data_IF_019290089844
#
_entry.id   IF_019290089844
#
_cell.length_a   1.000
_cell.length_b   1.000
_cell.length_c   1.000
_cell.angle_alpha   90.00
_cell.angle_beta   90.00
_cell.angle_gamma   90.00
#
_symmetry.space_group_name_H-M   'P 1'
#
loop_
_entity.id
_entity.type
_entity.pdbx_description
1 polymer ?
#
# COMPACT_ATOMS: atom_id res chain seq x y z
N UNK A 1 -1.51 -3.26 1.14
CA UNK A 1 -0.20 -2.74 1.36
C UNK A 1 0.80 -3.62 1.34
N UNK A 2 0.67 -4.80 2.24
CA UNK A 2 2.20 -5.51 1.64
C UNK A 2 2.45 -5.82 0.22
N UNK A 3 1.16 -6.15 -0.75
CA UNK A 3 2.22 -5.77 -1.59
C UNK A 3 2.55 -4.65 -2.45
N UNK A 4 2.42 -3.90 -2.03
CA UNK A 4 2.74 -2.37 -2.27
C UNK A 4 4.14 -2.14 -2.00
N UNK A 5 4.40 -2.38 -1.06
CA UNK A 5 5.78 -2.33 -0.82
C UNK A 5 7.11 -3.76 -1.03
N UNK A 6 6.13 -4.84 -1.48
CA UNK A 6 7.07 -5.73 -1.70
C UNK A 6 7.90 -5.27 -3.18
N UNK A 7 6.68 -4.52 -4.15
CA UNK A 7 7.24 -3.87 -5.74
C UNK A 7 8.34 -2.56 -5.15
N UNK A 8 8.02 -2.15 -4.28
CA UNK A 8 9.51 -0.86 -3.85
C UNK A 8 10.71 -1.73 -3.83
N UNK A 9 10.28 -2.30 -2.72
CA UNK A 9 11.25 -2.76 -2.24
C UNK A 9 12.35 -3.97 -3.36
N UNK A 10 11.41 -4.31 -4.44
CA UNK A 10 12.00 -5.20 -5.48
C UNK A 10 12.75 -4.79 -6.58
N UNK A 11 12.22 -3.30 -6.69
CA UNK A 11 12.73 -2.19 -7.28
C UNK A 11 14.28 -1.67 -7.13
N UNK A 12 13.96 -1.35 -5.55
CA UNK A 12 15.57 -1.04 -4.58
C UNK A 12 16.64 -2.06 -4.78
N UNK A 13 16.55 -3.34 -4.90
CA UNK A 13 17.28 -4.56 -4.86
C UNK A 13 17.53 -4.23 -6.28
N UNK A 14 16.56 -4.72 -7.44
CA UNK A 14 17.38 -4.39 -8.75
C UNK A 14 17.78 -3.34 -9.63
N UNK A 15 17.56 -1.79 -8.76
CA UNK A 15 18.67 -0.75 -9.25
C UNK A 15 19.92 -0.85 -8.47
N UNK A 16 20.21 -1.34 -7.07
CA UNK A 16 21.48 -1.51 -5.96
C UNK A 16 22.36 -2.58 -6.81
N UNK A 17 21.52 -3.85 -7.60
CA UNK A 17 22.20 -4.72 -7.94
C UNK A 17 21.77 -4.85 -9.62
N UNK A 18 22.53 -3.90 -10.62
CA UNK A 18 22.12 -4.13 -12.04
C UNK A 18 22.15 -5.32 -12.95
N UNK A 19 23.50 -6.04 -12.01
CA UNK A 19 24.25 -7.36 -12.88
C UNK A 19 23.42 -8.29 -12.22
N UNK A 20 21.98 -8.58 -11.61
CA UNK A 20 20.96 -9.62 -11.85
C UNK A 20 20.39 -9.79 -12.70
N UNK A 21 20.48 -11.10 -13.29
CA UNK A 21 20.22 -11.96 -14.61
C UNK A 21 18.42 -11.96 -13.90
N UNK A 22 17.70 -12.04 -15.13
CA UNK A 22 16.76 -12.02 -15.13
C UNK A 22 16.10 -13.29 -14.53
N UNK A 23 16.71 -14.61 -14.21
CA UNK A 23 16.46 -15.23 -13.40
C UNK A 23 16.48 -15.32 -11.79
N UNK A 24 17.70 -14.02 -11.37
CA UNK A 24 17.95 -13.87 -10.24
C UNK A 24 17.16 -12.59 -9.52
N UNK A 25 16.66 -12.17 -10.45
CA UNK A 25 15.47 -11.33 -10.28
C UNK A 25 14.54 -11.59 -10.15
N UNK A 26 14.05 -12.58 -10.29
CA UNK A 26 12.41 -13.25 -10.30
C UNK A 26 12.93 -14.12 -9.10
N UNK A 27 13.82 -14.86 -8.80
CA UNK A 27 13.80 -14.97 -7.01
C UNK A 27 14.14 -13.95 -6.31
N UNK A 28 14.77 -12.83 -6.52
CA UNK A 28 14.40 -11.59 -5.06
C UNK A 28 13.05 -11.27 -5.27
N UNK A 29 12.11 -11.43 -6.05
CA UNK A 29 10.76 -11.33 -6.10
C UNK A 29 10.12 -12.66 -5.12
N UNK A 30 10.33 -13.56 -5.45
CA UNK A 30 9.86 -15.19 -4.87
C UNK A 30 10.10 -14.63 -2.85
N UNK A 31 10.88 -14.49 -2.89
CA UNK A 31 11.62 -14.41 -1.42
C UNK A 31 10.56 -12.87 -0.72
N UNK A 32 10.59 -12.00 -1.60
CA UNK A 32 9.51 -11.02 -1.37
C UNK A 32 8.62 -11.18 -1.40
N UNK A 33 7.90 -12.14 -2.04
CA UNK A 33 6.57 -12.67 -1.64
C UNK A 33 6.62 -13.54 -0.43
N UNK A 34 7.27 -13.61 0.12
CA UNK A 34 7.46 -14.85 1.22
C UNK A 34 7.31 -14.36 2.86
N UNK A 35 7.88 -13.11 2.16
CA UNK A 35 8.27 -11.84 3.59
C UNK A 35 6.93 -11.19 3.74
N UNK A 36 6.40 -10.46 2.83
CA UNK A 36 5.30 -9.74 2.91
C UNK A 36 4.05 -10.46 2.65
N UNK A 37 3.79 -11.63 1.68
CA UNK A 37 2.66 -12.35 1.69
C UNK A 37 2.51 -13.82 1.71
N UNK A 38 2.97 -14.42 2.88
CA UNK A 38 3.09 -15.65 3.11
C UNK A 38 2.35 -16.61 2.91
N UNK A 39 0.89 -16.00 3.21
CA UNK A 39 -0.35 -16.44 2.52
C UNK A 39 -0.92 -16.69 1.14
N UNK A 40 0.07 -16.23 0.50
CA UNK A 40 -0.14 -16.32 -1.30
C UNK A 40 0.42 -17.62 -1.31
N UNK A 41 -0.15 -18.35 -2.18
CA UNK A 41 -0.13 -19.84 -2.54
C UNK A 41 -0.56 -19.62 -4.05
N UNK A 42 0.38 -20.30 -5.31
CA UNK A 42 0.21 -20.92 -6.30
C UNK A 42 -0.26 -22.85 -6.50
N UNK A 43 -1.72 -22.61 -7.26
CA UNK A 43 -1.81 -24.07 -7.90
C UNK A 43 -1.39 -24.26 -9.37
N UNK A 44 -0.04 -25.29 -8.79
CA UNK A 44 0.11 -26.01 -10.33
C UNK A 44 0.53 -24.98 -10.89
N UNK A 45 1.23 -23.57 -10.86
CA UNK A 45 2.10 -22.57 -11.89
C UNK A 45 3.07 -22.57 -11.43
N UNK A 46 4.51 -23.29 -11.95
CA UNK A 46 5.71 -23.37 -11.96
C UNK A 46 6.02 -22.07 -12.23
N UNK A 47 5.55 -21.23 -12.97
CA UNK A 47 5.93 -19.73 -13.06
C UNK A 47 5.82 -18.62 -12.04
N UNK A 48 4.88 -19.26 -11.74
CA UNK A 48 4.41 -18.13 -10.83
C UNK A 48 4.98 -18.69 -8.85
N UNK A 49 5.24 -19.77 -8.79
CA UNK A 49 6.05 -20.68 -7.63
C UNK A 49 7.23 -19.85 -7.75
N UNK A 50 7.85 -19.86 -8.52
CA UNK A 50 9.48 -19.03 -9.00
C UNK A 50 9.31 -18.18 -8.65
N UNK A 51 8.47 -17.07 -8.46
CA UNK A 51 8.09 -15.76 -8.22
C UNK A 51 8.37 -14.66 -9.50
N UNK A 52 7.50 -15.12 -10.49
CA UNK A 52 6.90 -14.79 -12.09
C UNK A 52 5.89 -13.40 -11.80
N UNK A 53 5.37 -13.42 -10.54
CA UNK A 53 4.11 -12.49 -10.65
C UNK A 53 4.72 -11.03 -10.69
N UNK A 54 5.74 -10.66 -10.83
CA UNK A 54 6.31 -9.07 -10.96
C UNK A 54 6.12 -8.63 -12.49
N UNK A 55 6.34 -9.94 -13.32
CA UNK A 55 5.98 -9.85 -14.51
C UNK A 55 4.89 -8.87 -15.15
N UNK A 56 3.77 -9.40 -14.30
CA UNK A 56 2.60 -8.68 -14.22
C UNK A 56 1.82 -7.06 -14.07
N UNK A 57 3.32 -6.67 -13.28
CA UNK A 57 3.19 -4.93 -12.87
C UNK A 57 4.36 -4.21 -13.86
N UNK A 58 3.27 -3.69 -14.93
CA UNK A 58 3.49 -2.45 -16.04
C UNK A 58 3.79 -1.51 -15.18
N UNK A 59 4.19 -1.36 -13.85
CA UNK A 59 4.31 0.10 -13.67
C UNK A 59 5.87 -0.02 -13.06
N UNK A 60 6.40 -1.31 -12.69
CA UNK A 60 8.13 -2.11 -13.12
C UNK A 60 8.86 -1.12 -13.88
N UNK A 61 8.24 -1.85 -15.03
CA UNK A 61 8.91 -1.03 -16.66
C UNK A 61 8.11 0.15 -16.70
N UNK A 62 7.40 0.85 -16.75
CA UNK A 62 7.11 1.87 -17.61
C UNK A 62 7.48 3.58 -16.10
N UNK A 63 7.49 2.66 -14.78
CA UNK A 63 7.03 3.96 -14.16
C UNK A 63 8.07 3.32 -12.48
N UNK A 64 9.34 3.27 -12.89
CA UNK A 64 10.22 3.36 -11.70
C UNK A 64 10.08 3.60 -10.82
N UNK A 65 10.02 3.13 -9.05
CA UNK A 65 9.61 3.45 -8.07
C UNK A 65 8.36 4.60 -7.61
N UNK A 66 7.52 4.85 -8.84
CA UNK A 66 6.07 5.07 -8.61
C UNK A 66 5.09 4.09 -7.60
N UNK A 67 5.06 3.28 -7.49
CA UNK A 67 4.34 2.05 -6.79
C UNK A 67 4.63 2.29 -5.19
N UNK A 68 5.32 3.00 -4.42
CA UNK A 68 5.14 3.25 -3.22
C UNK A 68 4.28 3.98 -2.47
N UNK A 69 4.01 4.63 -3.69
CA UNK A 69 2.84 5.96 -4.03
C UNK A 69 1.53 5.12 -3.52
N UNK A 70 0.97 4.46 -3.77
CA UNK A 70 -0.22 3.71 -4.05
C UNK A 70 -0.07 3.25 -1.85
N UNK A 71 0.73 3.13 -1.66
CA UNK A 71 0.82 2.35 0.06
C UNK A 71 0.85 3.64 0.58
N UNK A 72 1.64 5.31 0.35
CA UNK A 72 1.25 6.25 0.99
C UNK A 72 0.14 6.51 0.84
N UNK A 73 -0.63 6.26 -0.17
CA UNK A 73 -1.87 7.59 -0.31
C UNK A 73 -2.90 6.31 0.26
N UNK A 74 -2.92 5.11 0.33
CA UNK A 74 -3.72 4.30 1.08
C UNK A 74 -3.44 4.75 2.14
N UNK A 75 -2.87 4.95 3.43
CA UNK A 75 -2.79 5.43 4.58
C UNK A 75 -3.48 6.39 4.79
N UNK A 76 -3.57 7.67 3.75
CA UNK A 76 -4.51 8.73 3.92
C UNK A 76 -5.84 8.67 3.39
N UNK A 77 -5.96 7.51 2.63
CA UNK A 77 -7.29 7.17 2.62
C UNK A 77 -8.32 6.44 3.26
N UNK A 78 -7.30 5.31 3.98
CA UNK A 78 -7.93 5.26 5.52
C UNK A 78 -8.04 6.32 6.29
N UNK A 79 -7.16 7.10 6.72
CA UNK A 79 -7.14 7.73 7.62
C UNK A 79 -8.85 9.09 7.29
N UNK A 80 -8.77 9.16 5.82
CA UNK A 80 -10.07 10.09 5.94
C UNK A 80 -11.19 9.18 5.94
N UNK A 81 -11.16 7.83 5.95
CA UNK A 81 -12.89 6.80 5.74
C UNK A 81 -12.95 7.10 7.38
N UNK A 82 -12.04 6.78 8.45
CA UNK A 82 -12.16 7.19 9.98
C UNK A 82 -13.15 8.48 9.98
N UNK A 83 -12.05 9.76 9.38
CA UNK A 83 -12.27 10.65 9.86
C UNK A 83 -13.92 10.93 9.36
N UNK A 84 -14.36 10.18 8.58
CA UNK A 84 -15.92 10.18 7.87
C UNK A 84 -17.14 9.84 8.12
N UNK A 85 -16.41 8.87 9.17
CA UNK A 85 -17.24 8.08 10.22
C UNK A 85 -17.33 8.76 11.34
N UNK A 86 -16.32 9.79 11.75
CA UNK A 86 -16.44 10.22 13.19
C UNK A 86 -17.29 11.76 12.82
N UNK A 87 -16.39 12.53 12.13
CA UNK A 87 -17.28 13.60 11.42
C UNK A 87 -17.90 14.24 9.56
N UNK A 88 -18.57 13.34 9.16
CA UNK A 88 -18.51 13.80 7.73
C UNK A 88 -18.61 14.91 6.97
N UNK A 89 -18.55 16.08 8.03
CA UNK A 89 -18.88 17.14 7.45
C UNK A 89 -17.53 18.09 7.33
N UNK A 90 -17.29 17.62 8.68
CA UNK A 90 -15.67 18.19 8.45
C UNK A 90 -14.47 17.20 7.79
N UNK A 91 -14.69 15.82 7.70
CA UNK A 91 -13.54 14.95 6.55
C UNK A 91 -13.94 15.32 5.62
N UNK A 92 -15.49 16.07 4.80
CA UNK A 92 -15.33 16.67 3.24
C UNK A 92 -15.11 17.73 3.10
N UNK A 93 -15.17 18.84 3.95
CA UNK A 93 -14.02 20.06 3.63
C UNK A 93 -12.47 19.97 3.78
N UNK A 94 -11.80 18.90 4.58
CA UNK A 94 -10.63 18.47 4.76
C UNK A 94 -10.42 17.62 3.38
N UNK A 95 -11.20 16.63 2.80
CA UNK A 95 -10.94 16.23 1.12
C UNK A 95 -11.31 17.40 0.42
N UNK A 96 -12.02 18.51 0.22
CA UNK A 96 -12.23 19.48 -0.49
C UNK A 96 -10.71 20.27 -0.42
N UNK A 97 -10.44 20.82 0.17
CA UNK A 97 -9.09 21.47 0.75
C UNK A 97 -8.29 21.03 0.11
N UNK A 98 -8.12 19.56 0.46
CA UNK A 98 -7.01 18.48 -0.34
C UNK A 98 -6.88 19.01 -1.87
N UNK A 99 -7.74 18.41 -2.55
CA UNK A 99 -8.47 18.34 -3.86
C UNK A 99 -7.99 20.15 -4.43
N UNK A 100 -8.12 21.08 -3.58
CA UNK A 100 -8.25 22.27 -4.15
C UNK A 100 -6.37 22.61 -3.60
N UNK A 101 -5.75 21.94 -3.18
CA UNK A 101 -4.42 22.19 -3.15
C UNK A 101 -3.99 21.95 -4.54
N UNK A 102 -4.15 21.46 -5.23
CA UNK A 102 -3.32 20.54 -6.41
C UNK A 102 -2.12 20.59 -6.40
N UNK A 103 -0.96 20.70 -7.43
CA UNK A 103 0.48 20.58 -7.13
C UNK A 103 1.24 21.63 -6.34
N UNK A 104 0.52 22.45 -5.36
CA UNK A 104 0.60 23.60 -5.03
C UNK A 104 1.95 23.45 -3.83
N UNK A 105 1.36 22.91 -3.24
CA UNK A 105 2.23 22.36 -2.21
C UNK A 105 3.45 20.67 -1.72
N UNK A 106 3.95 20.60 -1.04
CA UNK A 106 4.92 19.59 -1.47
C UNK A 106 3.66 18.17 -0.60
N UNK A 107 4.03 17.18 -0.52
CA UNK A 107 3.47 15.87 0.00
C UNK A 107 3.36 16.28 1.18
N UNK A 108 4.14 16.35 2.09
CA UNK A 108 4.14 16.36 3.70
C UNK A 108 3.11 17.87 3.98
N UNK A 109 3.54 18.60 3.30
CA UNK A 109 2.76 20.15 3.38
C UNK A 109 0.98 19.81 3.24
N UNK A 110 0.92 19.08 2.06
CA UNK A 110 -0.43 18.84 1.53
C UNK A 110 -1.03 17.38 2.31
N UNK A 111 -0.74 16.93 2.74
CA UNK A 111 -1.29 15.96 4.09
C UNK A 111 -1.31 17.28 5.66
N UNK A 112 -0.58 17.95 5.74
CA UNK A 112 -0.89 18.79 6.76
C UNK A 112 -1.74 20.05 6.76
N UNK A 113 -1.90 20.40 5.56
CA UNK A 113 -3.31 21.18 4.79
C UNK A 113 -4.15 20.68 5.05
N UNK A 114 -4.42 19.23 4.73
CA UNK A 114 -5.59 18.71 4.46
C UNK A 114 -6.06 17.91 5.90
N UNK A 115 -5.47 17.92 7.04
CA UNK A 115 -5.37 17.68 8.53
C UNK A 115 -5.30 15.84 8.49
N UNK A 116 -4.03 15.77 7.23
CA UNK A 116 -3.49 14.12 7.40
C UNK A 116 -2.14 13.85 8.46
N UNK A 117 -2.46 12.87 8.67
CA UNK A 117 -0.74 12.48 9.41
C UNK A 117 -0.18 12.74 8.34
N UNK A 118 1.13 12.52 8.85
CA UNK A 118 2.40 12.36 8.46
C UNK A 118 2.92 10.96 8.56
N UNK A 119 2.70 10.08 7.40
CA UNK A 119 2.88 8.60 6.97
C UNK A 119 3.83 8.30 7.51
N UNK A 120 5.17 9.06 7.50
CA UNK A 120 6.71 8.59 7.92
C UNK A 120 6.74 8.58 9.44
N UNK A 121 5.90 9.12 10.24
CA UNK A 121 5.92 9.63 12.17
C UNK A 121 5.66 8.26 13.01
N UNK A 122 5.67 7.94 13.39
CA UNK A 122 6.05 6.05 14.38
C UNK A 122 4.84 6.26 14.95
N UNK A 123 3.96 5.03 14.32
CA UNK A 123 2.60 4.81 15.01
C UNK A 123 1.67 5.13 13.78
N UNK A 124 1.83 5.47 12.29
CA UNK A 124 1.51 6.39 11.56
C UNK A 124 0.56 5.12 10.55
N UNK A 125 1.04 4.05 10.51
CA UNK A 125 1.02 2.73 10.29
C UNK A 125 -0.15 1.96 10.81
N UNK A 126 0.14 1.88 11.75
CA UNK A 126 -1.00 1.26 12.97
C UNK A 126 -2.02 2.13 13.21
N UNK A 127 -2.06 3.64 12.89
CA UNK A 127 -3.44 4.39 13.11
C UNK A 127 -4.27 4.31 11.78
N UNK A 128 -3.55 4.37 10.52
CA UNK A 128 -3.97 4.14 9.81
C UNK A 128 -4.93 3.21 8.79
N UNK A 129 -4.14 1.80 9.83
CA UNK A 129 -5.17 0.81 9.44
C UNK A 129 -5.89 0.10 10.19
N UNK A 130 -5.81 0.86 11.55
CA UNK A 130 -6.38 0.20 12.73
C UNK A 130 -8.55 0.64 12.71
N UNK A 131 -8.74 1.48 12.04
CA UNK A 131 -10.34 1.99 12.02
C UNK A 131 -10.28 0.33 10.62
N UNK A 132 -9.90 0.18 9.82
CA UNK A 132 -10.14 -0.77 8.89
C UNK A 132 -10.23 -2.01 9.42
N UNK A 133 -9.33 -2.32 10.15
CA UNK A 133 -9.03 -3.93 11.08
C UNK A 133 -10.33 -4.27 12.02
N UNK A 134 -11.11 -2.88 12.64
CA UNK A 134 -12.19 -3.16 13.44
C UNK A 134 -13.05 -3.22 12.62
N UNK A 135 -13.35 -2.22 11.49
CA UNK A 135 -14.72 -2.55 10.80
C UNK A 135 -14.93 -4.07 10.43
N UNK A 136 -13.51 -4.65 9.97
CA UNK A 136 -13.43 -6.01 9.29
C UNK A 136 -13.92 -7.26 10.06
N UNK A 137 -13.41 -6.58 11.64
CA UNK A 137 -13.40 -7.89 12.06
C UNK A 137 -14.98 -7.96 12.99
N UNK A 138 -15.29 -6.61 13.19
CA UNK A 138 -16.86 -6.43 13.42
C UNK A 138 -17.34 -7.44 12.61
N UNK A 139 -17.43 -7.28 11.14
CA UNK A 139 -18.53 -8.05 9.90
C UNK A 139 -18.20 -8.97 9.74
N UNK A 140 -16.87 -10.18 10.22
CA UNK A 140 -16.51 -11.21 10.51
C UNK A 140 -17.15 -12.09 11.28
N UNK A 141 -17.15 -11.09 12.81
CA UNK A 141 -17.90 -11.65 13.78
C UNK A 141 -19.41 -11.81 13.64
N UNK A 142 -20.16 -10.79 12.95
CA UNK A 142 -20.99 -10.67 12.74
C UNK A 142 -21.63 -11.74 11.53
N UNK A 143 -21.14 -12.09 10.22
CA UNK A 143 -21.59 -13.36 9.32
C UNK A 143 -21.19 -14.54 10.45
N UNK A 144 -19.78 -14.67 11.04
CA UNK A 144 -19.74 -15.88 11.62
C UNK A 144 -21.16 -16.57 12.70
N UNK A 145 -21.82 -15.33 13.46
CA UNK A 145 -23.17 -15.19 14.01
C UNK A 145 -24.42 -15.72 13.30
N UNK A 146 -24.50 -15.39 12.27
CA UNK A 146 -25.39 -15.72 10.79
C UNK A 146 -25.33 -16.72 10.07
N UNK A 147 -24.27 -18.22 10.35
CA UNK A 147 -23.86 -19.21 9.43
C UNK A 147 -24.71 -19.76 10.33
#
# INVERSE_FOLDING_TARGET
MPFGVAVDEFQHICYAHPELTPKERTYQWHLLEEKYMPWRKYENDAFMERGGYWYHKLHIYLYPFYYINYTLTTMGAMEFKKKYAEDKATAWQNYLKLCKTGGSRSYLETLRYAELSNPFEDGSVARACGYAEEILLKQIAQQEKNA
#
